data_IF_964388062441
#
_entry.id   IF_964388062441
#
_cell.length_a   1.000
_cell.length_b   1.000
_cell.length_c   1.000
_cell.angle_alpha   90.00
_cell.angle_beta   90.00
_cell.angle_gamma   90.00
#
_symmetry.space_group_name_H-M   'P 1'
#
loop_
_entity.id
_entity.type
_entity.pdbx_description
1 polymer ?
#
# COMPACT_ATOMS: atom_id res chain seq x y z
N UNK A 1 2.68 -13.27 18.88
CA UNK A 1 2.29 -13.74 17.27
C UNK A 1 1.22 -12.07 16.61
N UNK A 2 2.70 -10.97 15.84
CA UNK A 2 1.54 -9.69 15.49
C UNK A 2 0.88 -10.56 14.03
N UNK A 3 -0.52 -10.24 14.38
CA UNK A 3 -1.16 -10.65 13.11
C UNK A 3 -1.36 -9.56 12.53
N UNK A 4 -0.73 -9.48 11.26
CA UNK A 4 -0.50 -8.09 10.12
C UNK A 4 -1.87 -8.19 9.84
N UNK A 5 -2.61 -7.35 9.77
CA UNK A 5 -4.10 -7.43 9.61
C UNK A 5 -3.68 -6.39 8.14
N UNK A 6 -4.06 -7.09 7.28
CA UNK A 6 -4.44 -6.42 5.52
C UNK A 6 -5.03 -5.06 6.02
N UNK A 7 -4.59 -3.65 5.96
CA UNK A 7 -5.09 -2.71 5.47
C UNK A 7 -5.54 -2.36 3.52
N UNK A 8 -6.52 -1.67 4.21
CA UNK A 8 -6.78 -1.39 2.67
C UNK A 8 -6.19 -0.23 2.01
N UNK A 9 -6.98 0.20 0.85
CA UNK A 9 -6.10 1.66 0.07
C UNK A 9 -6.22 2.58 0.96
N UNK A 10 -7.45 3.02 1.58
CA UNK A 10 -7.88 3.87 2.78
C UNK A 10 -7.14 3.99 4.11
N UNK A 11 -7.19 3.10 4.60
CA UNK A 11 -6.60 3.39 5.80
C UNK A 11 -5.21 3.50 5.71
N UNK A 12 -4.44 2.73 4.27
CA UNK A 12 -3.12 3.05 4.38
C UNK A 12 -2.79 4.29 4.01
N UNK A 13 -4.13 4.46 2.75
CA UNK A 13 -3.67 6.85 2.97
C UNK A 13 -3.51 7.48 3.57
N UNK A 14 -4.55 6.94 4.65
CA UNK A 14 -4.99 7.82 6.40
C UNK A 14 -3.78 7.65 6.73
N UNK A 15 -3.20 6.49 7.60
CA UNK A 15 -2.15 6.22 8.21
C UNK A 15 -0.63 6.70 7.57
N UNK A 16 -0.58 6.50 6.27
CA UNK A 16 0.97 7.35 5.56
C UNK A 16 0.91 8.52 5.16
N UNK A 17 -0.42 9.11 4.94
CA UNK A 17 -0.36 10.68 4.24
C UNK A 17 -0.46 10.65 2.96
N UNK A 18 -0.43 9.08 2.50
CA UNK A 18 -0.35 8.89 1.14
C UNK A 18 -1.72 9.39 0.13
N UNK A 19 -1.69 9.69 -0.77
CA UNK A 19 -2.86 9.44 -1.62
C UNK A 19 -3.15 8.10 -2.37
N UNK A 20 -4.53 7.96 -1.97
CA UNK A 20 -4.95 6.85 -2.64
C UNK A 20 -4.45 6.11 -3.93
N UNK A 21 -4.93 7.94 -4.89
CA UNK A 21 -4.34 7.41 -5.90
C UNK A 21 -2.83 7.04 -6.48
N UNK A 22 -2.09 7.17 -5.50
CA UNK A 22 -0.13 6.78 -5.67
C UNK A 22 -0.54 6.35 -5.00
N UNK A 23 -1.05 5.17 -4.31
CA UNK A 23 -0.81 3.67 -3.64
C UNK A 23 -1.64 2.49 -4.89
N UNK A 24 -2.71 3.16 -5.92
CA UNK A 24 -3.20 2.70 -7.03
C UNK A 24 -2.50 2.52 -7.42
N UNK A 25 -1.37 3.71 -7.78
CA UNK A 25 -0.31 3.32 -9.01
C UNK A 25 0.55 2.56 -8.58
N UNK A 26 0.61 2.87 -7.47
CA UNK A 26 2.20 1.48 -7.20
C UNK A 26 1.97 0.30 -7.18
N UNK A 27 0.58 -0.12 -6.82
CA UNK A 27 -0.05 -1.35 -7.05
C UNK A 27 -0.12 -1.75 -8.47
N UNK A 28 -0.77 -0.97 -9.32
CA UNK A 28 -0.45 -0.99 -10.82
C UNK A 28 0.65 -1.26 -11.80
N UNK A 29 1.80 -0.67 -11.25
CA UNK A 29 2.56 -0.80 -11.81
C UNK A 29 3.99 -2.18 -11.09
N UNK A 30 2.89 -2.87 -10.02
CA UNK A 30 4.26 -3.75 -9.41
C UNK A 30 5.09 -3.62 -8.25
N UNK A 31 5.40 -1.91 -8.11
CA UNK A 31 5.58 -1.22 -7.13
C UNK A 31 5.46 -1.74 -5.50
N UNK A 32 4.12 -2.07 -5.18
CA UNK A 32 3.76 -2.82 -3.82
C UNK A 32 2.59 -3.91 -4.45
N UNK A 33 2.65 -4.97 -3.62
CA UNK A 33 2.02 -5.59 -3.19
C UNK A 33 0.86 -5.80 -2.63
N UNK A 34 0.06 -5.77 -3.96
CA UNK A 34 -1.72 -5.87 -2.83
C UNK A 34 -2.41 -7.38 -3.31
N UNK A 35 -3.52 -7.62 -2.54
CA UNK A 35 -4.31 -8.80 -3.00
C UNK A 35 -5.36 -7.88 -3.19
N UNK A 36 -6.00 -8.16 -4.56
CA UNK A 36 -7.53 -7.66 -4.87
C UNK A 36 -8.38 -8.45 -4.61
N UNK A 37 -9.41 -7.93 -3.89
CA UNK A 37 -11.03 -9.16 -3.06
C UNK A 37 -11.50 -8.58 -4.77
N UNK A 38 -12.49 -10.21 -4.38
CA UNK A 38 -13.28 -10.23 -5.19
C UNK A 38 -14.91 -8.97 -4.83
N UNK A 39 -14.69 -8.53 -5.63
CA UNK A 39 -16.02 -7.64 -5.13
C UNK A 39 -15.89 -6.24 -6.45
N UNK A 40 -17.42 -5.75 -6.57
CA UNK A 40 -17.38 -4.78 -7.54
C UNK A 40 -16.41 -3.77 -7.09
N UNK A 41 -16.31 -2.97 -6.03
CA UNK A 41 -15.26 -1.62 -5.93
C UNK A 41 -13.96 -2.15 -5.99
N UNK A 42 -13.56 -3.36 -6.28
CA UNK A 42 -11.97 -3.66 -6.57
C UNK A 42 -11.45 -3.29 -5.50
N UNK A 43 -11.62 -3.34 -4.15
CA UNK A 43 -10.47 -3.21 -3.05
C UNK A 43 -9.63 -4.28 -3.17
N UNK A 44 -8.33 -3.15 -2.83
CA UNK A 44 -7.04 -3.72 -2.51
C UNK A 44 -6.80 -3.72 -1.22
N UNK A 45 -6.38 -5.11 -0.88
CA UNK A 45 -5.91 -5.18 0.78
C UNK A 45 -3.88 -5.74 0.46
N UNK A 46 -3.48 -4.76 1.28
CA UNK A 46 -2.48 -4.43 1.32
C UNK A 46 -1.47 -5.06 2.84
N UNK A 47 -0.70 -5.93 2.61
CA UNK A 47 -0.04 -6.08 3.75
C UNK A 47 0.94 -4.85 4.31
N UNK A 48 1.00 -4.46 5.68
CA UNK A 48 1.34 -3.01 6.25
C UNK A 48 3.08 -3.71 6.04
N UNK A 49 3.68 -4.73 6.05
CA UNK A 49 5.03 -4.97 5.96
C UNK A 49 5.26 -4.59 4.06
N UNK A 50 4.46 -5.07 3.89
CA UNK A 50 5.08 -4.37 1.99
C UNK A 50 4.92 -3.01 1.87
N UNK A 51 3.98 -2.18 2.56
CA UNK A 51 3.50 -0.88 2.54
C UNK A 51 4.86 0.02 2.87
N UNK A 52 5.15 -0.67 4.09
CA UNK A 52 6.54 0.10 4.94
C UNK A 52 7.64 -0.29 4.32
N UNK A 53 7.70 -0.79 3.65
CA UNK A 53 9.23 -1.49 2.63
C UNK A 53 9.28 -0.74 1.85
N UNK A 54 7.87 -0.37 1.23
CA UNK A 54 7.67 0.10 -0.28
C UNK A 54 7.93 1.85 -0.21
N UNK A 55 7.33 2.97 1.27
CA UNK A 55 7.33 3.54 1.67
C UNK A 55 8.77 4.05 1.98
N UNK A 56 10.07 3.23 2.97
CA UNK A 56 11.03 3.66 3.12
C UNK A 56 12.11 3.34 1.91
N UNK A 57 11.65 2.63 0.89
CA UNK A 57 12.16 3.07 -0.33
C UNK A 57 12.00 3.86 -0.73
N UNK A 58 10.89 5.25 -0.74
CA UNK A 58 10.46 6.34 -1.72
C UNK A 58 11.47 7.25 -0.82
N UNK A 59 11.42 7.20 0.59
CA UNK A 59 12.24 8.34 1.58
C UNK A 59 13.66 8.14 1.43
N UNK A 60 14.17 6.64 0.76
CA UNK A 60 15.44 7.05 0.69
C UNK A 60 15.96 7.65 -0.99
N UNK A 61 14.83 7.45 -1.37
CA UNK A 61 15.22 7.72 -3.35
C UNK A 61 15.04 9.11 -3.29
N UNK A 62 14.20 10.12 -2.19
CA UNK A 62 13.83 11.65 -2.08
C UNK A 62 15.49 12.24 -1.81
N UNK A 63 16.30 11.38 -0.88
CA UNK A 63 17.22 12.36 -0.70
C UNK A 63 18.70 12.04 -1.61
N UNK A 64 18.79 11.43 -2.50
CA UNK A 64 19.84 11.44 -3.08
C UNK A 64 19.69 12.25 -4.47
#
# INVERSE_FOLDING_TARGET
>A
MAATIPLSVAEASQQWNVPKRTIQHAIATGGLKAHKMPGRTGAYLIAERDLNKWIAKRVTKASA
#
